data_IF_399604908404
#
_entry.id   IF_399604908404
#
_cell.length_a   1.000
_cell.length_b   1.000
_cell.length_c   1.000
_cell.angle_alpha   90.00
_cell.angle_beta   90.00
_cell.angle_gamma   90.00
#
_symmetry.space_group_name_H-M   'P 1'
#
loop_
_entity.id
_entity.type
_entity.pdbx_description
1 polymer ?
#
# COMPACT_ATOMS: atom_id res chain seq x y z
N UNK A 1 18.82 -2.40 -6.61
CA UNK A 1 17.37 -2.79 -6.63
C UNK A 1 16.31 -1.60 -7.67
N UNK A 2 15.81 -1.83 -8.68
CA UNK A 2 14.94 -0.79 -8.82
C UNK A 2 13.53 -1.52 -8.71
N UNK A 3 12.52 -0.61 -8.14
CA UNK A 3 11.16 -0.87 -8.11
C UNK A 3 10.81 -0.22 -9.59
N UNK A 4 9.76 -1.26 -10.35
CA UNK A 4 9.17 -1.34 -11.29
C UNK A 4 7.62 -1.41 -10.94
N UNK A 5 6.98 -0.81 -10.79
CA UNK A 5 5.72 -0.55 -10.90
C UNK A 5 4.59 -0.68 -12.08
N UNK A 6 5.09 -1.56 -13.04
CA UNK A 6 4.32 -2.06 -14.39
C UNK A 6 4.59 -3.06 -14.90
N UNK A 7 3.74 -3.79 -15.63
CA UNK A 7 3.72 -5.05 -16.19
C UNK A 7 4.53 -4.73 -18.13
N UNK A 8 5.76 -5.06 -17.91
CA UNK A 8 5.95 -4.39 -19.41
C UNK A 8 6.16 -6.29 -19.85
N UNK A 9 5.46 -5.53 -21.25
CA UNK A 9 4.65 -6.78 -22.64
C UNK A 9 6.07 -6.42 -23.33
N UNK A 10 6.30 -8.04 -24.37
CA UNK A 10 7.02 -8.29 -24.66
C UNK A 10 6.21 -8.71 -26.43
N UNK A 11 6.43 -7.59 -26.89
CA UNK A 11 5.55 -8.34 -28.37
C UNK A 11 6.77 -8.60 -29.25
N UNK A 12 6.99 -9.61 -29.93
CA UNK A 12 7.45 -10.35 -30.77
C UNK A 12 6.90 -11.21 -31.81
N UNK A 13 7.12 -10.88 -33.04
CA UNK A 13 6.85 -11.07 -34.52
C UNK A 13 7.74 -12.12 -35.28
N UNK A 14 7.44 -12.98 -35.85
CA UNK A 14 8.44 -14.14 -36.56
C UNK A 14 9.35 -14.84 -35.64
N UNK A 15 8.83 -14.69 -34.32
CA UNK A 15 10.12 -15.09 -32.75
C UNK A 15 11.18 -14.19 -32.35
N UNK A 16 11.10 -13.02 -33.04
CA UNK A 16 12.15 -12.14 -32.75
C UNK A 16 11.46 -10.71 -31.63
N UNK A 17 11.87 -10.70 -30.60
CA UNK A 17 11.37 -9.25 -30.07
C UNK A 17 11.55 -8.14 -30.72
N UNK A 18 10.19 -7.71 -31.12
CA UNK A 18 10.34 -6.21 -32.04
C UNK A 18 9.63 -5.13 -31.09
N UNK A 19 9.24 -5.27 -30.38
CA UNK A 19 8.57 -3.89 -29.27
C UNK A 19 8.25 -4.16 -28.22
N UNK A 20 8.82 -3.35 -27.18
CA UNK A 20 8.63 -3.13 -25.97
C UNK A 20 7.36 -2.04 -25.54
N UNK A 21 5.87 -3.02 -25.01
CA UNK A 21 4.99 -1.92 -24.08
C UNK A 21 5.18 -1.70 -23.12
N UNK A 22 5.05 -1.00 -22.06
CA UNK A 22 4.57 -0.51 -21.37
C UNK A 22 3.05 -0.31 -21.46
N UNK A 23 2.06 -0.69 -21.26
CA UNK A 23 0.58 -0.17 -20.97
C UNK A 23 0.53 0.01 -19.96
N UNK A 24 0.22 1.82 -19.95
CA UNK A 24 -0.19 2.60 -19.42
C UNK A 24 -0.81 2.18 -18.16
N UNK A 25 -0.35 1.47 -16.56
CA UNK A 25 -1.02 0.49 -15.86
C UNK A 25 -1.84 1.83 -15.20
N UNK A 26 -1.09 2.79 -15.41
CA UNK A 26 -1.97 4.24 -14.96
C UNK A 26 -3.95 4.64 -15.84
N UNK A 27 -4.08 3.85 -16.60
CA UNK A 27 -4.98 4.14 -17.51
C UNK A 27 -6.30 2.78 -17.26
N UNK A 28 -5.95 2.02 -15.90
CA UNK A 28 -6.59 1.50 -15.15
C UNK A 28 -7.09 1.88 -13.33
N UNK A 29 -7.24 3.46 -14.19
CA UNK A 29 -7.99 4.40 -12.88
C UNK A 29 -7.36 4.05 -11.65
N UNK A 30 -6.23 3.26 -11.41
CA UNK A 30 -5.02 2.76 -10.48
C UNK A 30 -3.89 4.03 -10.50
N UNK A 31 -4.05 4.83 -9.63
CA UNK A 31 -2.79 5.87 -9.45
C UNK A 31 -1.55 5.68 -9.55
N UNK A 32 -1.15 4.20 -9.69
CA UNK A 32 0.07 3.27 -9.39
C UNK A 32 0.34 3.46 -7.50
N UNK A 33 -0.58 3.90 -7.11
CA UNK A 33 -0.26 4.14 -5.39
C UNK A 33 0.32 5.52 -4.87
N UNK A 34 0.32 6.14 -6.06
CA UNK A 34 1.54 7.50 -6.26
C UNK A 34 0.40 8.89 -5.52
N UNK A 35 -0.86 8.76 -5.59
CA UNK A 35 -1.29 10.14 -4.79
C UNK A 35 -2.16 9.46 -3.96
N UNK A 36 -2.49 7.94 -3.70
CA UNK A 36 -2.68 7.56 -1.86
C UNK A 36 -1.52 7.52 -1.27
N UNK A 37 -0.29 7.76 -2.01
CA UNK A 37 0.75 7.78 -0.75
C UNK A 37 1.61 6.22 -0.43
N UNK A 38 1.21 5.32 -0.93
CA UNK A 38 1.40 4.00 -0.68
C UNK A 38 3.08 3.31 -1.18
N UNK A 39 3.07 4.59 -2.67
CA UNK A 39 4.12 4.36 -3.51
C UNK A 39 5.48 4.89 -2.57
N UNK A 40 5.14 6.15 -2.21
CA UNK A 40 6.04 6.82 -0.93
C UNK A 40 6.47 5.95 0.18
N UNK A 41 5.78 5.54 0.96
CA UNK A 41 5.90 4.37 1.87
C UNK A 41 6.81 3.34 1.88
N UNK A 42 6.85 2.68 0.06
CA UNK A 42 7.50 1.71 -0.25
C UNK A 42 8.71 2.54 -0.59
N UNK A 43 9.14 3.35 -1.24
CA UNK A 43 10.22 4.13 -1.72
C UNK A 43 11.02 4.49 -0.28
N UNK A 44 10.02 5.34 0.56
CA UNK A 44 10.87 5.48 1.98
C UNK A 44 11.59 4.09 2.61
N UNK A 45 10.63 2.96 2.50
CA UNK A 45 11.15 1.20 3.21
C UNK A 45 12.43 1.21 2.44
N UNK A 46 12.64 1.03 1.01
CA UNK A 46 13.33 0.50 0.54
C UNK A 46 15.12 1.54 0.77
N UNK A 47 14.63 2.68 0.75
CA UNK A 47 15.72 3.94 1.04
C UNK A 47 16.17 3.58 2.35
N UNK A 48 15.43 3.21 3.24
CA UNK A 48 15.83 2.66 4.82
C UNK A 48 16.74 1.93 4.71
N UNK A 49 16.10 0.54 3.97
CA UNK A 49 17.33 -0.48 4.00
C UNK A 49 18.67 -0.14 3.81
N UNK A 50 18.28 0.38 2.50
CA UNK A 50 20.46 0.50 1.76
C UNK A 50 20.77 1.46 2.65
N UNK A 51 20.14 2.58 3.22
CA UNK A 51 20.93 3.60 4.15
C UNK A 51 21.02 3.36 5.65
N UNK A 52 20.75 1.66 5.77
CA UNK A 52 20.77 1.23 7.40
C UNK A 52 20.34 2.35 8.26
N UNK A 53 18.93 2.93 8.13
CA UNK A 53 17.66 3.34 8.94
C UNK A 53 16.70 2.71 9.35
N UNK A 54 16.14 3.34 10.23
CA UNK A 54 14.60 2.65 10.96
C UNK A 54 13.88 3.40 9.98
N UNK A 55 12.34 2.86 9.37
CA UNK A 55 11.03 3.34 8.97
C UNK A 55 10.37 3.62 10.54
N UNK A 56 10.06 4.81 10.44
CA UNK A 56 8.83 5.35 11.48
C UNK A 56 7.59 4.32 11.05
N UNK A 57 7.45 3.23 11.72
CA UNK A 57 5.98 2.46 11.40
C UNK A 57 5.01 3.05 12.29
N UNK A 58 3.76 3.43 11.88
CA UNK A 58 2.67 3.82 12.88
C UNK A 58 1.85 3.25 12.90
N UNK A 59 2.18 1.85 12.79
CA UNK A 59 1.77 0.45 13.21
C UNK A 59 0.54 0.64 14.83
N UNK A 60 1.48 1.27 15.25
CA UNK A 60 0.70 1.55 16.41
C UNK A 60 -0.25 2.81 16.76
N UNK A 61 -0.11 3.53 15.32
CA UNK A 61 -1.71 4.05 15.31
C UNK A 61 -2.19 3.17 14.65
N UNK A 62 -2.35 2.31 13.67
CA UNK A 62 -2.89 1.29 12.96
C UNK A 62 -4.34 0.46 14.02
N UNK A 63 -3.21 0.38 15.12
CA UNK A 63 -4.28 -0.63 16.35
C UNK A 63 -5.41 0.37 16.78
N UNK A 64 -5.33 1.83 16.69
CA UNK A 64 -6.17 2.48 16.87
C UNK A 64 -7.62 2.28 16.08
N UNK A 65 -7.49 2.16 15.13
CA UNK A 65 -8.35 2.20 13.98
C UNK A 65 -9.31 0.02 14.10
N UNK A 66 -8.65 -0.30 14.38
CA UNK A 66 -8.80 -1.62 14.95
C UNK A 66 -9.46 -1.66 15.77
N UNK A 67 -9.15 -1.15 17.54
CA UNK A 67 -10.03 -1.34 18.71
C UNK A 67 -11.34 -0.23 18.21
N UNK A 68 -11.43 0.43 17.93
CA UNK A 68 -12.19 1.53 17.19
C UNK A 68 -13.16 0.55 16.45
N UNK A 69 -13.36 -0.17 15.43
CA UNK A 69 -13.77 -1.19 14.89
C UNK A 69 -14.55 -2.28 15.91
N UNK A 70 -13.43 -2.84 16.54
CA UNK A 70 -13.74 -3.97 17.72
C UNK A 70 -14.84 -3.27 18.84
N UNK A 71 -14.98 -2.00 18.85
CA UNK A 71 -16.24 -1.27 19.79
C UNK A 71 -17.30 -1.50 19.01
N UNK A 72 -16.98 -0.75 17.49
CA UNK A 72 -18.14 -0.42 17.37
C UNK A 72 -19.07 -2.04 16.56
N UNK A 73 -18.71 -3.76 16.30
CA UNK A 73 -18.85 -4.55 16.00
C UNK A 73 -19.43 -4.70 17.60
N UNK A 74 -19.10 -4.46 18.86
CA UNK A 74 -19.61 -4.97 20.40
C UNK A 74 -20.93 -3.85 20.43
N UNK A 75 -20.52 -2.25 19.91
CA UNK A 75 -21.85 -1.60 20.28
C UNK A 75 -23.28 -2.21 19.41
N UNK A 76 -23.05 -2.70 18.16
CA UNK A 76 -23.76 -2.71 16.60
C UNK A 76 -25.23 -3.51 17.52
N UNK A 77 -24.79 -4.86 18.38
CA UNK A 77 -26.20 -5.08 18.17
C UNK A 77 -27.16 -5.16 19.36
N UNK A 78 -26.35 -3.98 19.96
CA UNK A 78 -27.26 -3.19 21.23
C UNK A 78 -27.40 -2.19 21.42
N UNK A 79 -26.92 -1.39 20.56
CA UNK A 79 -26.94 0.19 20.65
C UNK A 79 -26.79 0.84 21.38
N UNK A 80 -25.93 0.34 22.27
CA UNK A 80 -25.12 0.96 23.91
C UNK A 80 -23.99 1.46 23.64
N UNK A 81 -23.71 2.51 23.92
CA UNK A 81 -21.98 3.10 24.01
C UNK A 81 -21.22 2.42 24.93
N UNK A 82 -20.19 1.70 24.11
CA UNK A 82 -19.07 1.02 24.52
C UNK A 82 -18.02 1.84 24.42
N UNK A 83 -17.26 2.03 25.69
CA UNK A 83 -15.73 2.44 25.60
C UNK A 83 -14.55 1.88 25.05
N UNK A 84 -13.86 2.50 24.51
CA UNK A 84 -13.01 1.84 23.81
C UNK A 84 -11.59 2.44 24.66
N UNK A 85 -10.68 1.25 24.87
CA UNK A 85 -9.50 1.24 25.69
C UNK A 85 -8.47 1.05 24.50
N UNK A 86 -7.32 1.57 24.29
CA UNK A 86 -5.89 1.92 23.77
C UNK A 86 -4.93 1.52 24.48
N UNK A 87 -4.26 0.51 24.42
CA UNK A 87 -3.34 -0.05 25.22
C UNK A 87 -1.92 0.56 24.47
N UNK A 88 -1.32 1.69 24.87
CA UNK A 88 -0.60 2.34 25.34
C UNK A 88 0.76 1.43 25.04
#
# INVERSE_FOLDING_TARGET
MTIHNSSTWRISENGKPCEWREPPTFTISGDSCNDTGHLAEVVNFLAAIQEGRTTSSKIAESYKSMALYEGIRTSAPSGRVVDVMYEI
#
